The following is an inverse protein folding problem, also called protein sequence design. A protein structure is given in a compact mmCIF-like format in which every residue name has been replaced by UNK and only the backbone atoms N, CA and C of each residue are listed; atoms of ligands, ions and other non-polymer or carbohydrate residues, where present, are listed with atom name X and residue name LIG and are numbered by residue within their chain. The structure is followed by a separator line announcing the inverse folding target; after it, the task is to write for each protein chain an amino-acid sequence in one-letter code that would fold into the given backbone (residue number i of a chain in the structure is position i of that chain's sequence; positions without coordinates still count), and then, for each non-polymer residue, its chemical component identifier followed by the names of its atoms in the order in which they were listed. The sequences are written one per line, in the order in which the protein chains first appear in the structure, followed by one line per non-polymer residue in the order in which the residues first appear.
data_IF_803986821901
#
_entry.id   IF_803986821901
#
_cell.length_a   1.000
_cell.length_b   1.000
_cell.length_c   1.000
_cell.angle_alpha   90.00
_cell.angle_beta   90.00
_cell.angle_gamma   90.00
#
_symmetry.space_group_name_H-M   'P 1'
#
loop_
_entity.id
_entity.type
_entity.pdbx_description
1 polymer ?
#
# COMPACT_ATOMS: atom_id res chain seq x y z
N UNK A 1 -1.71 -6.04 12.56
CA UNK A 1 -3.01 -6.86 11.80
C UNK A 1 -3.63 -7.33 13.70
N UNK A 2 -5.31 -7.04 13.71
CA UNK A 2 -5.63 -7.33 15.18
C UNK A 2 -6.86 -8.14 14.69
N UNK A 3 -7.02 -9.34 15.42
CA UNK A 3 -8.08 -10.41 15.66
C UNK A 3 -9.17 -9.69 16.18
N UNK A 4 -10.17 -9.29 15.35
CA UNK A 4 -11.27 -8.46 16.25
C UNK A 4 -12.09 -9.74 17.34
N UNK A 5 -11.56 -10.77 17.08
CA UNK A 5 -12.24 -11.72 18.20
C UNK A 5 -12.04 -12.05 19.52
N UNK A 6 -10.53 -11.86 19.33
CA UNK A 6 -9.86 -12.31 20.36
C UNK A 6 -9.05 -10.88 20.82
N UNK A 7 -8.58 -9.99 20.40
CA UNK A 7 -7.96 -8.76 20.38
C UNK A 7 -6.95 -9.15 20.19
N UNK A 8 -6.34 -9.97 19.55
CA UNK A 8 -5.01 -10.46 19.72
C UNK A 8 -4.36 -9.65 18.74
N UNK A 9 -2.99 -8.72 18.98
CA UNK A 9 -2.01 -8.19 17.59
C UNK A 9 -1.08 -9.01 17.36
N UNK A 10 -0.84 -8.61 16.00
CA UNK A 10 0.24 -8.85 15.25
C UNK A 10 1.01 -8.11 14.54
N UNK A 11 2.45 -7.95 14.86
CA UNK A 11 3.08 -6.69 14.13
C UNK A 11 3.43 -7.31 13.05
N UNK A 12 2.79 -6.71 11.61
CA UNK A 12 3.39 -6.79 10.08
C UNK A 12 4.46 -6.74 9.91
N UNK A 13 5.72 -7.14 10.43
CA UNK A 13 6.95 -6.88 9.23
C UNK A 13 7.20 -6.76 8.10
N UNK A 14 6.49 -5.18 7.32
CA UNK A 14 6.61 -5.64 5.86
C UNK A 14 7.44 -4.56 5.49
N UNK A 15 8.22 -4.51 3.86
CA UNK A 15 9.16 -4.21 3.55
C UNK A 15 9.19 -2.79 2.98
N UNK A 16 7.96 -1.92 3.51
CA UNK A 16 8.01 -0.86 2.93
C UNK A 16 7.47 0.53 4.41
N UNK A 17 7.81 1.54 4.42
CA UNK A 17 7.71 2.45 5.40
C UNK A 17 6.27 3.56 4.46
N UNK A 18 5.13 3.50 4.81
CA UNK A 18 4.36 4.20 4.35
C UNK A 18 3.35 4.72 6.01
N UNK A 19 2.98 5.97 5.51
CA UNK A 19 2.22 6.48 7.00
C UNK A 19 0.80 6.75 6.64
N UNK A 20 -0.10 6.76 4.83
CA UNK A 20 -1.20 7.79 4.76
C UNK A 20 -1.07 6.98 3.17
N UNK A 21 -2.33 6.76 2.58
CA UNK A 21 -2.69 6.24 1.86
C UNK A 21 -2.27 4.01 1.73
N UNK A 22 -2.79 3.76 2.85
CA UNK A 22 -2.50 2.40 2.93
C UNK A 22 -3.54 2.05 2.69
N UNK A 23 -4.23 0.90 1.89
CA UNK A 23 -5.62 0.42 1.82
C UNK A 23 -5.48 -1.25 1.68
N UNK A 24 -5.94 -1.95 2.73
CA UNK A 24 -5.73 -3.06 2.10
C UNK A 24 -7.05 -3.75 1.02
N UNK A 25 -6.29 -4.68 -0.06
CA UNK A 25 -7.09 -5.34 -1.10
C UNK A 25 -8.28 -6.15 -0.24
N UNK A 26 -9.43 -6.08 -1.42
CA UNK A 26 -10.91 -6.71 -1.04
C UNK A 26 -10.72 -8.30 -0.70
N UNK A 27 -9.78 -8.61 -1.22
CA UNK A 27 -9.61 -10.29 -0.47
C UNK A 27 -8.53 -10.36 0.17
N UNK A 28 -8.14 -9.72 0.62
CA UNK A 28 -6.65 -9.51 2.23
C UNK A 28 -5.11 -10.45 1.39
N UNK A 29 -5.65 -10.19 0.63
CA UNK A 29 -3.82 -10.83 -0.06
C UNK A 29 -3.18 -9.57 -0.35
N UNK A 30 -3.14 -8.38 0.18
CA UNK A 30 -2.25 -7.12 -0.48
C UNK A 30 -2.58 -5.95 0.24
N UNK A 31 -1.54 -5.50 -0.02
CA UNK A 31 -2.05 -3.26 0.53
C UNK A 31 -1.53 -2.85 -0.81
N UNK A 32 -1.87 -1.57 -1.14
CA UNK A 32 -2.46 -0.46 -1.93
C UNK A 32 -1.53 0.26 -0.99
N UNK A 33 -0.27 1.20 -1.23
CA UNK A 33 0.22 2.05 -0.82
C UNK A 33 1.16 2.87 -1.55
N UNK A 34 0.75 4.29 -0.91
CA UNK A 34 1.24 5.44 -1.05
C UNK A 34 2.77 5.43 -0.70
N UNK A 35 4.10 5.32 -1.55
CA UNK A 35 5.07 5.12 -1.46
C UNK A 35 6.05 5.35 -2.23
N UNK A 36 7.65 5.45 -2.49
CA UNK A 36 8.37 5.57 -3.17
C UNK A 36 9.16 4.46 -4.02
N UNK A 37 9.05 5.03 -5.70
CA UNK A 37 9.65 3.97 -6.27
C UNK A 37 11.32 3.93 -5.78
N UNK A 38 12.02 2.88 -5.65
CA UNK A 38 13.41 2.40 -5.36
C UNK A 38 14.39 2.75 -6.54
N UNK A 39 14.00 2.99 -7.45
CA UNK A 39 14.20 2.94 -8.77
C UNK A 39 14.19 4.09 -9.48
N UNK A 40 12.81 4.92 -8.94
CA UNK A 40 13.39 6.17 -9.14
C UNK A 40 13.55 7.87 -8.60
N UNK A 41 13.60 8.69 -9.32
CA UNK A 41 14.39 9.75 -9.33
C UNK A 41 13.76 9.98 -7.45
N UNK A 42 14.91 10.86 -6.83
CA UNK A 42 14.52 11.64 -5.63
C UNK A 42 13.28 12.38 -5.72
N UNK A 43 11.41 12.09 -4.52
CA UNK A 43 11.09 12.81 -4.39
C UNK A 43 9.79 12.46 -5.46
N UNK A 44 10.03 11.05 -6.53
CA UNK A 44 9.64 10.23 -7.25
C UNK A 44 8.02 9.77 -6.34
N UNK A 45 6.98 10.20 -6.31
CA UNK A 45 6.11 9.05 -5.41
C UNK A 45 5.15 8.35 -6.72
N UNK A 46 4.67 7.16 -5.67
CA UNK A 46 3.67 6.32 -6.52
C UNK A 46 2.89 5.23 -5.71
N UNK A 47 2.04 4.61 -7.01
CA UNK A 47 1.23 3.67 -5.71
C UNK A 47 1.35 2.90 -6.34
N UNK A 48 1.60 1.74 -5.26
CA UNK A 48 2.32 0.44 -5.13
C UNK A 48 1.04 -0.71 -4.63
N UNK A 49 1.67 -2.05 -5.20
CA UNK A 49 0.75 -3.08 -4.72
C UNK A 49 1.60 -4.45 -4.00
N UNK A 50 1.35 -4.03 -2.52
CA UNK A 50 2.17 -5.19 -2.04
C UNK A 50 1.65 -6.43 -1.81
N UNK A 51 2.33 -7.20 -2.00
CA UNK A 51 1.68 -8.92 -2.10
C UNK A 51 2.17 -9.48 -0.37
N UNK A 52 1.28 -9.45 -0.15
CA UNK A 52 1.75 -10.23 1.76
C UNK A 52 2.16 -11.76 1.65
N UNK A 53 1.88 -11.98 0.57
CA UNK A 53 2.57 -13.74 0.53
C UNK A 53 3.95 -13.90 0.27
N UNK A 54 4.36 -13.17 -0.66
CA UNK A 54 5.39 -13.43 -1.41
C UNK A 54 6.25 -11.82 -0.57
N UNK A 55 5.85 -10.78 -0.51
CA UNK A 55 6.28 -9.72 0.01
C UNK A 55 7.22 -9.01 -0.69
N UNK A 56 6.84 -9.28 -2.20
CA UNK A 56 6.96 -8.33 -3.00
C UNK A 56 5.91 -7.37 -3.53
N UNK A 57 6.70 -5.95 -3.66
CA UNK A 57 6.36 -4.46 -4.44
C UNK A 57 6.03 -4.35 -5.66
N UNK A 58 5.24 -3.90 -6.42
CA UNK A 58 5.22 -3.75 -8.16
C UNK A 58 4.36 -2.61 -8.35
N UNK A 59 4.96 -1.31 -8.91
CA UNK A 59 4.52 0.04 -9.37
C UNK A 59 3.00 -0.28 -9.62
N UNK A 60 1.75 0.39 -9.89
CA UNK A 60 0.87 0.16 -10.31
C UNK A 60 0.30 1.85 -10.82
N UNK A 61 0.91 2.84 -10.30
CA UNK A 61 0.86 3.81 -10.84
C UNK A 61 2.44 4.78 -10.78
N UNK A 62 3.27 5.03 -11.72
CA UNK A 62 4.42 5.64 -11.42
C UNK A 62 4.05 7.63 -11.35
N UNK A 63 4.32 8.85 -10.82
CA UNK A 63 4.48 9.93 -10.86
C UNK A 63 5.61 10.30 -11.48
N UNK A 64 5.38 10.54 -12.82
CA UNK A 64 6.75 10.69 -13.39
C UNK A 64 7.13 12.42 -13.28
N UNK A 65 6.44 13.05 -12.81
CA UNK A 65 6.80 15.05 -12.46
C UNK A 65 5.94 15.73 -11.38
N UNK A 66 6.00 15.83 -10.23
CA UNK A 66 5.51 16.17 -9.32
C UNK A 66 5.43 15.21 -8.32
N UNK A 67 3.73 15.25 -7.24
CA UNK A 67 3.97 14.63 -5.94
C UNK A 67 2.54 14.16 -6.25
N UNK A 68 2.41 13.15 -5.86
CA UNK A 68 1.21 12.66 -4.85
C UNK A 68 0.88 12.63 -3.36
N UNK A 69 0.08 13.50 -3.22
CA UNK A 69 -0.55 14.29 -1.81
C UNK A 69 -1.26 12.93 -0.68
N UNK A 70 -2.10 12.13 -1.74
CA UNK A 70 -3.08 11.52 -1.59
C UNK A 70 -3.62 10.37 -2.58
N UNK A 71 -4.30 9.21 -2.22
CA UNK A 71 -5.24 8.67 -3.55
C UNK A 71 -6.21 7.83 -2.56
N UNK A 72 -7.16 7.37 -3.38
CA UNK A 72 -8.21 6.58 -2.73
C UNK A 72 -8.53 5.49 -3.30
N UNK A 73 -8.72 4.03 -2.74
CA UNK A 73 -8.87 3.07 -3.44
C UNK A 73 -10.23 2.75 -3.17
N UNK A 74 -11.20 2.50 -4.20
CA UNK A 74 -12.05 2.32 -4.27
C UNK A 74 -12.52 1.11 -5.10
N UNK A 75 -13.50 0.12 -4.01
CA UNK A 75 -13.91 -1.21 -3.84
C UNK A 75 -15.30 -0.85 -4.92
N UNK A 76 -15.41 -1.88 -5.68
CA UNK A 76 -16.71 -1.59 -6.73
C UNK A 76 -17.90 -2.33 -5.89
N UNK A 77 -18.65 -1.76 -5.83
CA UNK A 77 -19.76 -2.02 -5.29
C UNK A 77 -20.16 -1.01 -3.55
N UNK A 78 -18.73 -0.28 -3.22
CA UNK A 78 -19.08 0.84 -2.39
C UNK A 78 -20.16 1.78 -2.70
N UNK A 79 -21.56 1.77 -2.23
CA UNK A 79 -22.22 3.48 -2.43
C UNK A 79 -22.20 3.51 -1.22
#
# INVERSE_FOLDING_TARGET
MVNIQSGERTKLDLPITARKGIYLSKDGKGIYYLGEDKNAKTDQRGIFYLDLKTKKSEPIFLQEDGFINNFSYIRPGSK
#
